data_IF_596059641827
#
_entry.id   IF_596059641827
#
_cell.length_a   1.000
_cell.length_b   1.000
_cell.length_c   1.000
_cell.angle_alpha   90.00
_cell.angle_beta   90.00
_cell.angle_gamma   90.00
#
_symmetry.space_group_name_H-M   'P 1'
#
loop_
_entity.id
_entity.type
_entity.pdbx_description
1 polymer ?
#
# COMPACT_ATOMS: atom_id res chain seq x y z
N UNK A 1 31.18 -5.97 7.24
CA UNK A 1 30.29 -5.23 7.35
C UNK A 1 28.87 -5.35 6.87
N UNK A 2 27.88 -5.06 7.73
CA UNK A 2 26.85 -5.63 7.79
C UNK A 2 25.13 -5.33 7.42
N UNK A 3 24.52 -6.01 6.83
CA UNK A 3 23.56 -5.11 6.16
C UNK A 3 22.19 -6.07 7.17
N UNK A 4 21.00 -5.52 7.63
CA UNK A 4 19.84 -5.98 8.24
C UNK A 4 18.65 -5.97 7.22
N UNK A 5 18.07 -6.99 7.27
CA UNK A 5 17.24 -7.15 6.27
C UNK A 5 15.88 -7.97 6.77
N UNK A 6 14.68 -8.21 6.48
CA UNK A 6 13.75 -8.52 7.03
C UNK A 6 12.60 -9.46 5.80
N UNK A 7 12.35 -10.77 6.00
CA UNK A 7 11.99 -11.89 4.73
C UNK A 7 11.53 -13.13 4.93
N UNK A 8 10.88 -13.45 3.79
CA UNK A 8 10.24 -14.56 4.02
C UNK A 8 10.91 -16.00 2.88
N UNK A 9 10.46 -17.11 3.06
CA UNK A 9 10.48 -18.19 2.37
C UNK A 9 9.34 -19.02 2.53
N UNK A 10 8.45 -18.62 1.31
CA UNK A 10 7.24 -19.70 1.05
C UNK A 10 7.29 -20.71 0.05
N UNK A 11 6.39 -21.91 0.65
CA UNK A 11 6.52 -23.02 -0.35
C UNK A 11 5.36 -23.60 -0.51
N UNK A 12 4.93 -23.97 -2.15
CA UNK A 12 3.49 -24.35 -2.52
C UNK A 12 3.50 -25.67 -2.42
N UNK A 13 3.37 -26.86 -1.90
CA UNK A 13 4.14 -27.96 -1.86
C UNK A 13 2.62 -28.79 -3.34
N UNK A 14 1.95 -28.53 -3.64
CA UNK A 14 1.08 -28.73 -4.51
C UNK A 14 1.78 -28.78 -6.16
N UNK A 15 2.52 -27.87 -6.30
CA UNK A 15 3.25 -27.24 -7.09
C UNK A 15 4.92 -27.35 -7.20
N UNK A 16 5.62 -27.50 -6.15
CA UNK A 16 6.59 -28.19 -5.52
C UNK A 16 7.48 -26.47 -5.98
N UNK A 17 7.15 -25.44 -5.95
CA UNK A 17 7.44 -24.11 -6.08
C UNK A 17 7.40 -23.09 -4.33
N UNK A 18 8.69 -22.47 -4.41
CA UNK A 18 9.24 -21.79 -3.34
C UNK A 18 9.49 -20.33 -4.48
N UNK A 19 8.80 -19.11 -3.39
CA UNK A 19 9.17 -18.00 -3.50
C UNK A 19 10.06 -17.59 -2.11
N UNK A 20 10.52 -16.32 -2.48
CA UNK A 20 12.12 -15.53 -1.24
C UNK A 20 11.58 -14.34 -1.69
N UNK A 21 11.31 -13.40 -0.58
CA UNK A 21 11.11 -11.92 -0.81
C UNK A 21 12.04 -11.36 0.35
N UNK A 22 12.47 -10.65 0.57
CA UNK A 22 13.18 -9.81 1.31
C UNK A 22 13.42 -8.37 1.43
N UNK A 23 12.93 -7.39 2.03
CA UNK A 23 13.44 -5.95 2.19
C UNK A 23 14.74 -5.63 2.90
N UNK A 24 15.54 -4.91 3.06
CA UNK A 24 16.89 -4.62 3.06
C UNK A 24 17.05 -3.12 3.80
N UNK A 25 17.40 -2.41 4.55
CA UNK A 25 17.68 -1.56 5.31
C UNK A 25 17.58 -0.48 4.64
N UNK A 26 18.12 -0.38 3.33
CA UNK A 26 18.62 0.47 2.47
C UNK A 26 16.89 0.89 1.82
N UNK A 27 16.00 0.16 1.96
CA UNK A 27 14.82 0.23 1.28
C UNK A 27 14.86 -0.76 -0.45
N UNK A 28 15.45 -1.50 -0.65
CA UNK A 28 15.34 -2.30 -1.62
C UNK A 28 14.22 -3.95 -1.14
N UNK A 29 13.74 -3.95 -2.70
CA UNK A 29 13.25 -5.49 -2.33
C UNK A 29 13.65 -6.18 -3.13
N UNK A 30 14.04 -7.37 -2.40
CA UNK A 30 14.65 -8.84 -3.80
C UNK A 30 13.41 -9.51 -3.03
N UNK A 31 13.31 -10.30 -4.50
CA UNK A 31 12.44 -11.48 -4.58
C UNK A 31 13.34 -12.63 -5.90
N UNK A 32 13.21 -13.76 -5.44
CA UNK A 32 13.56 -15.10 -6.21
C UNK A 32 12.18 -15.99 -6.12
N UNK A 33 11.89 -16.59 -6.90
CA UNK A 33 11.19 -17.71 -7.32
C UNK A 33 11.91 -18.97 -7.94
N UNK A 34 11.61 -20.23 -7.81
CA UNK A 34 11.79 -21.50 -7.96
C UNK A 34 11.11 -22.53 -7.94
N UNK A 35 11.56 -23.99 -8.80
CA UNK A 35 11.39 -24.69 -7.79
C UNK A 35 12.40 -25.38 -6.39
N UNK A 36 11.13 -26.36 -5.32
CA UNK A 36 12.21 -26.97 -4.39
C UNK A 36 13.34 -27.86 -5.00
N UNK A 37 14.54 -27.19 -4.12
CA UNK A 37 15.93 -28.07 -4.82
C UNK A 37 16.53 -27.32 -5.44
N UNK A 38 16.04 -26.46 -6.54
CA UNK A 38 16.57 -25.95 -7.38
C UNK A 38 16.87 -24.37 -6.93
N UNK A 39 18.09 -23.91 -8.15
CA UNK A 39 18.50 -22.81 -7.85
C UNK A 39 17.08 -21.76 -8.42
N UNK A 40 16.94 -20.91 -7.35
CA UNK A 40 15.73 -20.16 -8.20
C UNK A 40 16.08 -18.90 -8.77
N UNK A 41 15.37 -18.64 -9.70
CA UNK A 41 15.28 -17.29 -10.98
C UNK A 41 14.92 -15.80 -9.36
N UNK A 42 16.07 -14.96 -9.49
CA UNK A 42 15.78 -13.99 -9.04
C UNK A 42 15.40 -12.96 -9.90
N UNK A 43 14.33 -12.18 -9.31
CA UNK A 43 14.01 -10.53 -9.63
C UNK A 43 14.82 -9.81 -9.81
N UNK A 44 14.71 -8.72 -10.83
CA UNK A 44 15.32 -7.40 -10.34
C UNK A 44 15.09 -7.10 -8.87
N UNK A 45 15.88 -6.32 -8.49
CA UNK A 45 15.63 -5.70 -7.33
C UNK A 45 14.76 -4.39 -7.19
N UNK A 46 13.64 -4.02 -6.83
CA UNK A 46 13.00 -2.74 -6.71
C UNK A 46 13.36 -2.00 -5.79
N UNK A 47 14.12 -0.88 -5.87
CA UNK A 47 14.55 0.27 -5.25
C UNK A 47 12.62 0.98 -4.74
N UNK A 48 13.43 1.74 -3.57
CA UNK A 48 12.08 2.59 -3.30
C UNK A 48 12.20 4.07 -4.07
N UNK A 49 11.28 4.34 -4.41
CA UNK A 49 10.49 5.79 -5.08
C UNK A 49 11.68 6.68 -4.58
N UNK A 50 11.59 6.61 -3.03
CA UNK A 50 12.03 8.14 -2.38
C UNK A 50 13.73 7.92 -2.92
N UNK A 51 14.05 6.73 -2.73
CA UNK A 51 15.49 6.88 -3.55
C UNK A 51 16.25 7.37 -4.86
N UNK A 52 14.71 6.46 -6.09
CA UNK A 52 15.19 7.25 -7.37
C UNK A 52 14.70 8.27 -8.03
N UNK A 53 13.70 8.75 -7.35
CA UNK A 53 12.66 9.77 -7.03
C UNK A 53 12.15 10.48 -6.58
N UNK A 54 12.61 11.39 -5.83
CA UNK A 54 11.85 12.31 -4.46
C UNK A 54 11.17 13.04 -4.91
N UNK A 55 9.47 12.33 -5.48
CA UNK A 55 8.44 13.29 -5.62
C UNK A 55 8.58 14.42 -4.95
N UNK A 56 8.00 15.43 -5.79
CA UNK A 56 8.03 16.70 -4.98
C UNK A 56 6.82 17.01 -3.85
N UNK A 57 5.72 15.56 -4.26
CA UNK A 57 4.66 15.74 -3.88
C UNK A 57 4.85 15.04 -2.86
N UNK A 58 5.76 14.03 -2.37
CA UNK A 58 6.19 13.23 -0.99
C UNK A 58 7.52 13.64 -0.77
N UNK A 59 7.69 14.68 -1.03
CA UNK A 59 8.75 15.20 0.03
C UNK A 59 8.51 14.94 1.78
N UNK A 60 9.48 14.05 2.17
CA UNK A 60 9.86 13.10 3.30
C UNK A 60 9.36 11.63 3.50
N UNK A 61 8.56 10.98 2.42
CA UNK A 61 8.23 9.46 2.41
C UNK A 61 9.86 8.51 2.81
N UNK A 62 9.65 7.85 3.62
CA UNK A 62 10.43 7.25 4.46
C UNK A 62 10.68 5.96 3.42
N UNK A 63 12.05 5.57 3.09
CA UNK A 63 12.47 4.69 2.02
C UNK A 63 11.94 3.01 2.00
N UNK A 64 11.77 3.01 3.21
CA UNK A 64 11.45 1.55 3.71
C UNK A 64 9.65 1.70 4.07
N UNK A 65 9.52 2.69 3.77
CA UNK A 65 7.97 2.85 3.54
C UNK A 65 7.20 1.58 2.59
N UNK A 66 7.39 2.29 1.30
CA UNK A 66 6.54 1.06 0.15
C UNK A 66 7.20 -0.18 0.48
N UNK A 67 8.72 -0.59 0.40
CA UNK A 67 9.80 -2.28 0.52
C UNK A 67 8.74 -2.77 1.60
N UNK A 68 8.03 -2.35 2.54
CA UNK A 68 7.67 -3.01 3.73
C UNK A 68 6.47 -3.45 3.54
N UNK A 69 5.12 -2.37 2.59
CA UNK A 69 3.95 -2.58 2.51
C UNK A 69 4.00 -3.73 1.38
N UNK A 70 5.00 -3.66 -0.17
CA UNK A 70 4.91 -4.80 -0.75
C UNK A 70 5.46 -5.78 -0.19
N UNK A 71 5.95 -5.74 0.25
CA UNK A 71 6.37 -7.16 1.15
C UNK A 71 5.18 -7.68 1.83
N UNK A 72 4.58 -7.04 2.78
CA UNK A 72 2.82 -7.51 2.89
C UNK A 72 2.20 -7.82 1.81
N UNK A 73 2.05 -7.51 1.14
CA UNK A 73 1.35 -7.70 0.13
C UNK A 73 1.62 -8.99 -0.61
N UNK A 74 2.79 -9.00 -1.02
CA UNK A 74 3.37 -10.06 -1.55
C UNK A 74 3.30 -11.58 -0.73
N UNK A 75 3.55 -11.51 0.75
CA UNK A 75 2.98 -12.66 1.61
C UNK A 75 1.84 -12.75 1.79
N UNK A 76 0.91 -11.90 1.71
CA UNK A 76 -0.64 -12.33 1.68
C UNK A 76 -1.01 -13.08 0.40
N UNK A 77 -0.39 -12.36 -0.62
CA UNK A 77 -0.81 -12.45 -2.35
C UNK A 77 -0.25 -13.99 -2.46
N UNK A 78 0.79 -14.42 -1.93
CA UNK A 78 1.60 -15.91 -2.24
C UNK A 78 0.63 -16.90 -0.79
N UNK A 79 -0.04 -16.46 0.31
CA UNK A 79 -0.46 -17.27 1.05
C UNK A 79 -1.89 -17.78 0.13
N UNK A 80 -2.70 -16.80 -0.82
CA UNK A 80 -4.07 -16.77 -1.22
C UNK A 80 -3.74 -17.74 -2.25
N UNK A 81 -2.84 -18.18 -3.01
CA UNK A 81 -2.24 -18.44 -4.39
C UNK A 81 -1.93 -19.79 -3.91
N UNK A 82 -1.62 -20.19 -2.03
CA UNK A 82 -1.72 -22.00 -1.72
C UNK A 82 -0.17 -22.02 -1.44
N UNK A 83 0.82 -20.68 -1.25
CA UNK A 83 1.65 -20.92 -0.64
C UNK A 83 1.84 -20.72 0.96
N UNK A 84 1.85 -22.43 1.16
CA UNK A 84 1.18 -22.09 2.91
C UNK A 84 2.08 -22.62 3.52
N UNK A 85 3.25 -23.33 3.40
CA UNK A 85 4.36 -23.87 3.66
C UNK A 85 5.55 -22.51 4.11
N UNK A 86 5.75 -22.50 5.22
CA UNK A 86 7.00 -21.56 5.85
C UNK A 86 7.89 -22.54 6.02
N UNK A 87 8.82 -22.20 4.21
CA UNK A 87 10.57 -22.92 4.62
C UNK A 87 11.50 -22.11 5.12
N UNK A 88 10.89 -20.92 5.03
CA UNK A 88 12.00 -20.28 5.83
C UNK A 88 10.75 -18.90 6.54
N UNK A 89 10.34 -19.02 7.86
CA UNK A 89 9.53 -18.38 8.92
C UNK A 89 9.93 -16.61 8.61
N UNK A 90 8.79 -15.39 8.32
CA UNK A 90 9.22 -14.18 8.51
C UNK A 90 10.04 -14.47 9.41
N UNK A 91 11.50 -13.48 9.22
CA UNK A 91 12.77 -12.97 10.20
C UNK A 91 13.60 -11.88 9.81
N UNK A 92 13.78 -10.84 10.74
CA UNK A 92 14.80 -9.96 10.60
C UNK A 92 16.32 -10.49 10.93
N UNK A 93 17.15 -10.34 9.95
CA UNK A 93 18.40 -11.42 10.48
C UNK A 93 19.26 -9.97 9.95
N UNK A 94 20.32 -9.86 10.65
CA UNK A 94 22.03 -8.89 9.90
C UNK A 94 22.79 -9.94 9.69
N UNK A 95 22.60 -9.55 7.76
CA UNK A 95 23.51 -10.35 7.00
C UNK A 95 25.53 -9.71 6.54
N UNK A 96 26.22 -10.57 7.22
CA UNK A 96 27.66 -9.72 6.62
C UNK A 96 27.61 -10.01 5.42
N UNK A 97 27.04 -9.07 4.35
CA UNK A 97 26.95 -8.94 3.38
C UNK A 97 26.95 -7.76 2.81
N UNK A 98 27.34 -6.57 2.27
CA UNK A 98 26.93 -5.57 1.94
C UNK A 98 26.80 -5.20 1.09
N UNK A 99 25.27 -4.30 0.99
CA UNK A 99 24.50 -4.08 0.26
C UNK A 99 25.17 -2.63 -1.09
N UNK A 100 25.71 -2.92 -1.90
CA UNK A 100 26.61 -1.88 -2.41
C UNK A 100 26.16 -2.20 -4.01
N UNK A 101 25.57 -1.38 -4.95
CA UNK A 101 24.98 0.26 -4.82
C UNK A 101 23.37 0.32 -4.43
N UNK A 102 22.83 1.38 -3.75
CA UNK A 102 21.80 1.64 -3.38
C UNK A 102 20.61 1.81 -4.15
N UNK A 103 21.04 1.75 -5.44
CA UNK A 103 20.26 1.06 -6.60
C UNK A 103 20.77 0.06 -7.47
N UNK A 104 20.63 -1.41 -6.90
CA UNK A 104 21.37 -2.14 -7.18
C UNK A 104 20.09 -2.84 -8.66
N UNK A 105 21.47 -2.94 -10.09
CA UNK A 105 20.24 -3.20 -11.47
C UNK A 105 20.62 -4.44 -11.50
N UNK A 106 21.45 -4.90 -10.82
CA UNK A 106 21.76 -6.16 -10.80
C UNK A 106 21.27 -6.71 -10.20
N UNK A 107 20.42 -8.32 -9.71
CA UNK A 107 19.98 -9.15 -8.83
C UNK A 107 21.10 -9.47 -8.14
N UNK A 108 20.95 -8.84 -6.40
CA UNK A 108 21.72 -9.41 -5.39
C UNK A 108 21.08 -11.00 -4.64
N UNK A 109 21.60 -12.32 -5.48
CA UNK A 109 21.89 -13.68 -5.52
C UNK A 109 22.02 -13.94 -3.91
N UNK A 110 23.89 -13.39 -3.61
CA UNK A 110 24.54 -14.01 -2.97
C UNK A 110 23.44 -13.29 -1.24
N UNK A 111 22.92 -12.22 -1.25
CA UNK A 111 21.64 -11.44 -0.57
C UNK A 111 20.81 -12.65 -0.32
N UNK A 112 19.85 -12.93 -1.21
CA UNK A 112 18.85 -13.88 -0.83
C UNK A 112 20.00 -15.50 -0.52
N UNK A 113 21.07 -15.95 -0.88
CA UNK A 113 21.70 -16.89 -0.13
C UNK A 113 21.61 -16.63 1.38
N UNK A 114 22.37 -15.83 2.00
CA UNK A 114 22.88 -15.57 2.75
C UNK A 114 21.45 -15.27 4.25
N UNK A 115 20.49 -14.74 3.85
CA UNK A 115 19.14 -14.91 4.34
C UNK A 115 18.85 -16.38 4.44
N UNK A 116 18.83 -17.13 3.24
CA UNK A 116 18.47 -18.27 3.29
C UNK A 116 19.39 -19.03 4.82
N UNK A 117 21.11 -18.87 4.28
CA UNK A 117 21.69 -19.94 5.75
C UNK A 117 21.43 -18.83 6.72
N UNK A 118 21.45 -18.04 7.19
CA UNK A 118 21.22 -16.99 8.60
C UNK A 118 19.83 -16.94 9.06
N UNK A 119 18.92 -17.57 8.35
CA UNK A 119 17.05 -17.00 8.71
C UNK A 119 16.87 -18.42 10.12
N UNK A 120 16.18 -17.79 11.47
CA UNK A 120 15.83 -18.80 11.84
C UNK A 120 14.74 -19.71 11.38
N UNK A 121 14.73 -20.93 12.26
CA UNK A 121 13.70 -21.89 12.19
C UNK A 121 12.38 -22.05 12.66
N UNK A 122 12.51 -20.63 13.60
CA UNK A 122 11.52 -20.41 14.29
C UNK A 122 10.42 -19.79 13.79
N UNK A 123 8.84 -20.77 13.91
CA UNK A 123 7.44 -19.94 13.45
C UNK A 123 7.03 -18.51 14.05
N UNK A 124 7.10 -17.30 12.95
CA UNK A 124 6.08 -16.09 13.78
C UNK A 124 5.82 -14.86 12.69
N UNK A 125 4.66 -14.73 12.76
CA UNK A 125 4.04 -13.33 11.85
C UNK A 125 5.26 -12.65 11.19
N UNK A 126 4.85 -12.26 10.12
CA UNK A 126 5.28 -11.13 9.10
C UNK A 126 5.69 -10.05 10.02
N UNK A 127 4.08 -9.61 10.34
CA UNK A 127 4.13 -8.10 11.39
C UNK A 127 5.69 -8.19 12.44
N UNK A 128 5.70 -9.82 13.42
CA UNK A 128 6.65 -9.51 14.72
C UNK A 128 7.57 -9.13 13.76
N UNK A 129 7.86 -9.76 12.57
CA UNK A 129 9.62 -10.03 12.07
C UNK A 129 9.98 -8.21 11.60
N UNK A 130 8.62 -7.17 11.08
CA UNK A 130 8.89 -6.09 10.45
C UNK A 130 9.19 -5.26 11.81
N UNK A 131 8.21 -5.63 12.96
CA UNK A 131 8.26 -4.92 14.29
C UNK A 131 10.04 -4.96 14.69
N UNK A 132 10.33 -6.36 14.68
CA UNK A 132 11.81 -6.46 14.93
C UNK A 132 12.83 -5.35 14.06
N UNK A 133 12.37 -5.93 12.86
CA UNK A 133 13.22 -5.13 11.76
C UNK A 133 13.38 -3.50 11.76
N UNK A 134 11.81 -2.65 12.05
CA UNK A 134 11.77 -1.32 12.44
C UNK A 134 12.66 -0.96 13.87
N UNK A 135 13.34 -1.96 14.83
CA UNK A 135 13.10 -1.59 16.02
C UNK A 135 14.61 -1.31 16.06
N UNK A 136 15.26 -2.48 15.28
CA UNK A 136 16.91 -2.69 15.38
C UNK A 136 17.56 -1.27 14.18
N UNK A 137 16.59 -0.85 13.34
CA UNK A 137 16.67 0.22 12.66
C UNK A 137 16.92 1.97 13.34
N UNK A 138 15.59 2.11 14.38
CA UNK A 138 15.61 2.74 15.79
C UNK A 138 14.67 3.45 14.69
N UNK A 139 13.76 3.15 14.28
CA UNK A 139 12.49 3.69 13.52
C UNK A 139 11.20 3.60 14.08
N UNK A 140 10.43 4.89 14.35
CA UNK A 140 9.61 4.73 14.85
C UNK A 140 8.31 3.41 15.03
N UNK A 141 7.98 2.54 16.12
CA UNK A 141 6.97 1.37 15.44
C UNK A 141 5.42 1.82 15.48
N UNK A 142 5.82 1.80 13.91
CA UNK A 142 3.87 2.08 14.01
C UNK A 142 3.39 1.62 15.37
N UNK A 143 2.46 2.74 15.98
CA UNK A 143 1.22 2.22 17.12
C UNK A 143 0.89 1.43 16.45
N UNK A 144 0.44 -0.46 17.47
CA UNK A 144 -0.06 -1.44 17.63
C UNK A 144 -1.70 -1.36 17.33
N UNK A 145 -1.86 0.05 17.56
CA UNK A 145 -3.39 0.85 17.69
C UNK A 145 -3.95 1.23 16.44
N UNK A 146 -3.36 1.07 15.35
CA UNK A 146 -4.85 0.76 14.18
C UNK A 146 -5.38 -0.38 14.07
N UNK A 147 -6.19 -0.35 15.14
CA UNK A 147 -7.20 -1.49 14.48
C UNK A 147 -7.59 -0.50 13.43
N UNK A 148 -7.99 -1.94 12.54
CA UNK A 148 -8.96 -1.54 10.99
C UNK A 148 -10.11 -1.83 11.54
N UNK A 149 -10.67 -1.38 12.67
CA UNK A 149 -12.40 -0.91 13.05
C UNK A 149 -12.50 0.39 12.38
N UNK A 150 -13.59 0.28 11.29
CA UNK A 150 -14.22 1.08 10.89
C UNK A 150 -14.19 2.11 11.28
N UNK A 151 -13.04 3.62 11.83
CA UNK A 151 -13.40 4.85 12.30
C UNK A 151 -14.58 5.23 11.69
N UNK A 152 -15.57 5.52 12.12
CA UNK A 152 -16.61 6.37 11.88
C UNK A 152 -15.76 7.79 11.30
N UNK A 153 -15.51 7.43 9.87
CA UNK A 153 -14.84 8.86 9.57
C UNK A 153 -15.67 10.04 9.46
N UNK A 154 -15.13 11.01 10.54
CA UNK A 154 -15.42 12.05 10.84
C UNK A 154 -15.60 13.12 9.54
N UNK A 155 -16.66 12.70 8.90
CA UNK A 155 -17.05 13.40 7.69
C UNK A 155 -16.00 14.95 6.75
N UNK A 156 -15.47 15.03 6.63
CA UNK A 156 -14.93 16.28 6.12
C UNK A 156 -16.63 17.56 6.30
N UNK A 157 -16.56 18.32 7.12
CA UNK A 157 -17.06 19.46 7.64
C UNK A 157 -18.02 19.83 6.25
N UNK A 158 -17.39 20.04 4.88
CA UNK A 158 -17.96 20.28 3.86
C UNK A 158 -18.86 18.99 3.50
N UNK A 159 -18.30 17.86 3.61
CA UNK A 159 -19.15 17.21 2.80
C UNK A 159 -20.40 16.41 3.70
N UNK A 160 -20.37 16.65 5.18
CA UNK A 160 -21.05 16.61 6.15
C UNK A 160 -22.49 18.19 5.61
N UNK A 161 -21.76 19.07 5.93
CA UNK A 161 -22.54 20.40 5.29
C UNK A 161 -23.74 19.61 3.79
N UNK A 162 -22.71 19.39 2.58
CA UNK A 162 -23.42 18.91 1.13
C UNK A 162 -24.30 17.70 1.68
N UNK A 163 -24.38 16.75 2.44
CA UNK A 163 -24.94 15.81 3.01
C UNK A 163 -26.08 15.93 3.62
N UNK A 164 -25.90 16.99 4.46
CA UNK A 164 -27.10 18.07 5.24
C UNK A 164 -28.06 18.42 4.05
N UNK A 165 -27.19 19.46 3.57
CA UNK A 165 -28.23 20.09 1.98
C UNK A 165 -29.54 19.12 1.26
N UNK A 166 -28.59 17.73 0.77
CA UNK A 166 -28.78 16.57 0.32
C UNK A 166 -30.54 15.99 0.87
N UNK A 167 -29.96 15.76 2.44
CA UNK A 167 -31.09 15.61 3.24
C UNK A 167 -32.33 16.22 3.41
N UNK A 168 -31.98 17.01 3.22
CA UNK A 168 -33.20 18.46 3.11
C UNK A 168 -33.97 18.85 1.80
N UNK A 169 -34.09 17.65 0.89
CA UNK A 169 -34.20 18.28 -0.11
C UNK A 169 -33.17 19.56 -0.99
N UNK A 170 -32.04 19.72 -0.90
CA UNK A 170 -31.32 21.07 -1.04
C UNK A 170 -30.72 20.69 -2.26
N UNK A 171 -30.61 21.32 -3.58
CA UNK A 171 -29.91 21.01 -4.58
C UNK A 171 -28.40 21.75 -3.79
N UNK A 172 -27.64 20.90 -4.49
CA UNK A 172 -26.31 21.27 -4.75
C UNK A 172 -25.96 21.83 -6.00
N UNK A 173 -25.31 22.98 -6.11
CA UNK A 173 -24.44 23.82 -8.05
C UNK A 173 -23.68 24.09 -7.74
N UNK A 174 -22.74 24.42 -8.50
CA UNK A 174 -21.29 25.15 -8.67
C UNK A 174 -21.59 26.60 -8.95
N UNK A 175 -21.12 27.15 -8.30
CA UNK A 175 -21.15 28.92 -8.59
C UNK A 175 -21.30 29.31 -9.79
N UNK A 176 -22.74 30.10 -9.65
CA UNK A 176 -22.99 31.03 -11.33
C UNK A 176 -22.00 31.08 -11.78
N UNK A 177 -20.91 31.57 -11.68
CA UNK A 177 -20.04 32.38 -12.58
C UNK A 177 -19.45 31.68 -13.40
N UNK A 178 -19.88 29.83 -13.46
CA UNK A 178 -18.93 29.28 -14.54
C UNK A 178 -19.41 28.68 -15.98
N UNK A 179 -19.03 28.89 -16.98
CA UNK A 179 -19.74 28.23 -18.13
C UNK A 179 -19.93 26.75 -17.81
N UNK A 180 -19.13 25.96 -17.20
CA UNK A 180 -19.02 25.21 -16.86
C UNK A 180 -19.53 24.46 -15.74
N UNK A 181 -20.42 24.07 -15.26
CA UNK A 181 -21.04 23.89 -13.90
C UNK A 181 -21.91 22.26 -13.91
N UNK A 182 -22.23 22.25 -12.56
CA UNK A 182 -22.84 20.51 -11.67
C UNK A 182 -24.15 21.43 -11.18
N UNK A 183 -24.95 20.19 -10.92
CA UNK A 183 -26.06 20.17 -10.04
C UNK A 183 -26.06 18.53 -9.48
N UNK A 184 -26.31 18.82 -8.39
CA UNK A 184 -26.22 17.58 -7.94
C UNK A 184 -27.68 17.29 -6.54
N UNK A 185 -28.53 16.41 -6.84
CA UNK A 185 -29.46 16.26 -6.23
C UNK A 185 -30.19 15.14 -5.63
N UNK A 186 -31.06 14.64 -4.61
CA UNK A 186 -30.78 13.26 -4.33
C UNK A 186 -30.80 12.18 -5.20
N UNK A 187 -32.11 12.60 -6.68
CA UNK A 187 -32.28 12.16 -7.28
C UNK A 187 -31.02 11.64 -8.71
N UNK A 188 -30.03 12.26 -8.59
CA UNK A 188 -28.85 12.40 -9.82
C UNK A 188 -28.17 13.59 -9.54
N UNK A 189 -27.06 13.40 -10.83
CA UNK A 189 -25.98 14.25 -11.02
C UNK A 189 -26.56 14.86 -12.45
N UNK A 190 -26.35 16.34 -12.68
CA UNK A 190 -26.34 16.98 -13.65
C UNK A 190 -24.99 17.53 -14.36
N UNK A 191 -24.54 17.63 -15.28
CA UNK A 191 -23.20 18.48 -15.35
C UNK A 191 -23.35 19.23 -16.77
N UNK A 192 -23.00 20.49 -16.30
CA UNK A 192 -23.47 22.00 -17.49
C UNK A 192 -22.24 21.70 -18.25
N UNK A 193 -22.15 21.62 -19.34
CA UNK A 193 -20.68 21.64 -20.83
C UNK A 193 -20.93 22.99 -21.07
N UNK A 194 -20.04 23.61 -20.69
CA UNK A 194 -19.95 24.86 -21.43
C UNK A 194 -19.44 24.84 -23.58
N UNK A 195 -18.62 25.64 -24.15
CA UNK A 195 -18.40 26.01 -25.33
C UNK A 195 -17.23 25.01 -25.10
N UNK A 196 -17.09 24.22 -25.72
CA UNK A 196 -15.42 23.44 -26.07
C UNK A 196 -14.43 24.23 -25.04
N UNK A 197 -13.98 23.23 -24.47
CA UNK A 197 -12.17 23.52 -23.90
C UNK A 197 -12.14 24.41 -22.46
N UNK A 198 -13.21 24.12 -21.69
CA UNK A 198 -12.98 25.36 -20.95
C UNK A 198 -12.43 23.84 -19.39
N UNK A 199 -11.73 24.70 -18.49
CA UNK A 199 -10.70 24.22 -17.47
C UNK A 199 -11.62 24.49 -16.46
N UNK A 200 -11.72 23.43 -15.39
CA UNK A 200 -12.69 23.57 -13.90
C UNK A 200 -11.26 24.00 -13.40
N UNK A 201 -11.75 24.96 -12.10
CA UNK A 201 -10.28 25.44 -11.47
C UNK A 201 -9.99 24.29 -10.50
N UNK A 202 -9.00 24.18 -9.67
CA UNK A 202 -8.92 23.11 -8.36
C UNK A 202 -9.84 23.57 -7.58
N UNK A 203 -10.24 24.61 -7.30
CA UNK A 203 -11.08 24.91 -6.03
C UNK A 203 -12.56 23.80 -6.55
N UNK A 204 -13.27 24.39 -7.90
CA UNK A 204 -14.15 23.43 -8.05
C UNK A 204 -13.93 22.24 -8.31
N UNK A 205 -13.27 21.64 -8.84
CA UNK A 205 -12.89 20.53 -8.86
C UNK A 205 -13.06 20.05 -7.24
N UNK A 206 -12.50 20.23 -6.36
CA UNK A 206 -12.31 20.08 -5.05
C UNK A 206 -13.83 20.14 -4.63
N UNK A 207 -14.55 20.74 -4.71
CA UNK A 207 -16.01 20.97 -4.60
C UNK A 207 -17.01 20.12 -4.99
N UNK A 208 -16.50 19.82 -6.18
CA UNK A 208 -17.13 18.55 -7.29
C UNK A 208 -16.86 17.41 -6.30
N UNK A 209 -15.84 17.00 -6.41
CA UNK A 209 -15.00 15.76 -5.49
C UNK A 209 -15.65 15.24 -3.89
N UNK A 210 -16.40 17.30 -3.45
CA UNK A 210 -16.84 16.81 -2.31
C UNK A 210 -18.22 16.39 -2.13
N UNK A 211 -19.12 17.25 -3.33
CA UNK A 211 -20.65 16.96 -3.67
C UNK A 211 -20.95 15.74 -3.70
N UNK A 212 -19.92 15.21 -4.56
CA UNK A 212 -19.95 13.35 -5.10
C UNK A 212 -19.56 12.29 -4.12
N UNK A 213 -18.98 12.70 -3.26
CA UNK A 213 -18.33 12.22 -2.08
C UNK A 213 -19.67 12.02 -1.43
N UNK A 214 -20.76 13.06 -0.86
CA UNK A 214 -21.59 13.54 0.00
C UNK A 214 -22.74 12.39 -0.93
N UNK A 215 -23.19 12.82 -2.32
CA UNK A 215 -24.18 11.69 -3.06
C UNK A 215 -24.05 10.68 -3.04
N UNK A 216 -23.01 10.08 -3.22
CA UNK A 216 -22.69 8.17 -2.76
C UNK A 216 -23.00 8.00 -1.83
N UNK A 217 -22.89 9.04 -0.70
CA UNK A 217 -23.25 8.12 0.72
C UNK A 217 -24.97 8.25 1.23
N UNK A 218 -25.48 9.55 0.02
CA UNK A 218 -26.78 9.45 0.06
C UNK A 218 -27.32 8.85 -0.27
N UNK A 219 -27.22 8.23 -1.40
CA UNK A 219 -27.30 6.96 -2.25
C UNK A 219 -27.11 5.40 -1.74
N UNK A 220 -26.18 5.02 -1.11
CA UNK A 220 -25.05 4.38 -0.39
C UNK A 220 -25.98 3.29 0.90
N UNK A 221 -27.04 3.34 1.28
CA UNK A 221 -27.89 3.14 1.87
C UNK A 221 -28.72 2.02 1.32
N UNK A 222 -28.48 0.47 1.02
CA UNK A 222 -29.59 -0.56 0.44
C UNK A 222 -30.06 -0.69 1.95
N UNK A 223 -31.67 -0.61 1.74
CA UNK A 223 -32.27 -0.79 2.75
C UNK A 223 -32.75 -2.44 3.75
N UNK A 224 -31.76 -1.96 5.08
CA UNK A 224 -32.20 -2.97 6.29
C UNK A 224 -33.52 -2.76 6.70
N UNK A 225 -34.34 -3.20 5.28
CA UNK A 225 -35.54 -3.31 5.90
C UNK A 225 -36.02 -4.36 6.80
N UNK A 226 -36.43 -4.27 7.95
CA UNK A 226 -36.27 -5.18 9.18
C UNK A 226 -38.07 -5.31 8.77
N UNK A 227 -38.13 -6.98 8.47
CA UNK A 227 -39.91 -6.97 8.24
C UNK A 227 -39.78 -8.41 8.08
#
# INVERSE_FOLDING_TARGET
>A
MTTLVVGFRLGNDTTSRQVTALVTESGVLHRAQGLYGKLPRVSRPEPSHALTTPNPAFQGEHPLARPIASLREHHARYKAKGYIRALIPPASVRLDIEEHPLLPVTPHRELLQAFVGAAPNTPQPLDVAIKAFRATLGLPTRPANVSWAPREQHLPPRVDAMLRALSHGSAISSPQRLPVGWTVTGDGVRLHVGRTGETIDRQAVIELQAALSAWLRFTGKPEETTG
#
